data_IF_224977662720
#
_entry.id   IF_224977662720
#
_cell.length_a   1.000
_cell.length_b   1.000
_cell.length_c   1.000
_cell.angle_alpha   90.00
_cell.angle_beta   90.00
_cell.angle_gamma   90.00
#
_symmetry.space_group_name_H-M   'P 1'
#
loop_
_entity.id
_entity.type
_entity.pdbx_description
1 polymer ?
#
# COMPACT_ATOMS: atom_id res chain seq x y z
N UNK A 1 -11.76 -26.01 -0.09
CA UNK A 1 -12.97 -25.49 0.68
C UNK A 1 -12.79 -25.25 2.10
N UNK A 2 -12.72 -26.35 2.86
CA UNK A 2 -12.40 -26.01 4.04
C UNK A 2 -11.67 -25.07 4.09
N UNK A 3 -10.50 -25.44 4.08
CA UNK A 3 -9.31 -23.92 4.19
C UNK A 3 -9.48 -22.83 3.64
N UNK A 4 -10.76 -22.45 2.73
CA UNK A 4 -10.92 -21.39 2.10
C UNK A 4 -12.13 -20.80 3.29
N UNK A 5 -13.26 -21.84 3.19
CA UNK A 5 -13.87 -21.28 4.50
C UNK A 5 -13.57 -20.73 5.68
N UNK A 6 -12.36 -21.09 6.29
CA UNK A 6 -11.09 -20.83 7.13
C UNK A 6 -11.22 -19.71 7.13
N UNK A 7 -10.14 -19.54 6.08
CA UNK A 7 -9.81 -18.54 5.50
C UNK A 7 -10.88 -17.29 5.16
N UNK A 8 -12.25 -17.40 5.09
CA UNK A 8 -12.56 -16.48 5.09
C UNK A 8 -13.88 -16.17 6.12
N UNK A 9 -13.76 -16.97 7.28
CA UNK A 9 -14.23 -16.91 8.50
C UNK A 9 -13.45 -16.26 9.74
N UNK A 10 -12.14 -16.44 9.69
CA UNK A 10 -11.00 -15.72 10.14
C UNK A 10 -11.16 -13.51 9.43
N UNK A 11 -11.36 -13.71 8.45
CA UNK A 11 -10.77 -12.39 8.23
C UNK A 11 -12.55 -12.17 8.07
N UNK A 12 -13.99 -12.46 8.34
CA UNK A 12 -14.65 -11.30 8.61
C UNK A 12 -15.12 -11.64 10.01
N UNK A 13 -14.40 -12.26 11.09
CA UNK A 13 -14.01 -12.34 12.21
C UNK A 13 -12.75 -10.80 12.66
N UNK A 14 -12.34 -10.71 12.06
CA UNK A 14 -11.20 -8.97 12.05
C UNK A 14 -11.96 -7.74 11.57
N UNK A 15 -12.74 -8.19 10.59
CA UNK A 15 -13.50 -7.03 10.09
C UNK A 15 -14.64 -6.81 10.99
N UNK A 16 -15.66 -7.47 11.08
CA UNK A 16 -16.44 -7.19 12.30
C UNK A 16 -16.30 -7.08 13.83
N UNK A 17 -15.48 -7.42 13.83
CA UNK A 17 -14.23 -6.65 15.23
C UNK A 17 -14.06 -5.26 15.36
N UNK A 18 -13.30 -5.29 14.31
CA UNK A 18 -12.94 -3.47 13.61
C UNK A 18 -14.16 -2.64 13.85
N UNK A 19 -15.14 -2.69 13.04
CA UNK A 19 -16.60 -2.16 12.86
C UNK A 19 -17.21 -1.99 13.94
N UNK A 20 -17.33 -3.39 14.65
CA UNK A 20 -18.08 -3.35 16.04
C UNK A 20 -17.16 -2.18 17.04
N UNK A 21 -16.31 -2.69 17.42
CA UNK A 21 -15.60 -2.10 18.11
C UNK A 21 -14.71 0.01 18.30
N UNK A 22 -14.58 -0.35 17.10
CA UNK A 22 -13.54 0.65 16.64
C UNK A 22 -13.75 1.17 15.42
N UNK A 23 -14.91 1.83 14.23
CA UNK A 23 -15.46 1.85 13.49
C UNK A 23 -14.58 3.03 12.62
N UNK A 24 -13.84 3.79 13.60
CA UNK A 24 -13.41 4.96 13.00
C UNK A 24 -11.63 4.65 12.36
N UNK A 25 -11.06 3.87 13.16
CA UNK A 25 -10.00 3.74 13.79
C UNK A 25 -8.78 3.64 12.63
N UNK A 26 -9.49 3.61 11.29
CA UNK A 26 -8.32 3.82 9.63
C UNK A 26 -8.96 4.96 9.24
N UNK A 27 -9.95 5.79 10.14
CA UNK A 27 -10.52 6.90 9.13
C UNK A 27 -9.97 8.04 9.59
N UNK A 28 -9.72 9.58 8.96
CA UNK A 28 -9.47 10.85 9.36
C UNK A 28 -10.17 11.25 10.15
N UNK A 29 -10.38 12.12 11.39
CA UNK A 29 -11.47 12.86 12.03
C UNK A 29 -11.60 14.01 11.18
N UNK A 30 -10.83 14.83 10.43
CA UNK A 30 -10.89 15.67 9.22
C UNK A 30 -12.29 15.54 8.62
N UNK A 31 -12.53 14.52 7.71
CA UNK A 31 -13.44 14.17 7.32
C UNK A 31 -14.68 14.64 7.66
N UNK A 32 -14.67 14.33 9.02
CA UNK A 32 -16.48 14.57 9.29
C UNK A 32 -16.58 16.44 9.35
N UNK A 33 -16.05 17.16 9.07
CA UNK A 33 -15.81 18.57 8.55
C UNK A 33 -16.55 18.20 7.22
N UNK A 34 -17.65 19.30 7.18
CA UNK A 34 -18.26 19.97 5.94
C UNK A 34 -16.72 19.87 4.84
N UNK A 35 -16.83 20.30 3.77
CA UNK A 35 -15.88 20.49 2.63
C UNK A 35 -15.90 21.91 2.27
N UNK A 36 -14.75 22.83 2.58
CA UNK A 36 -14.71 24.02 2.72
C UNK A 36 -13.54 24.63 1.12
N UNK A 37 -13.93 24.69 0.44
CA UNK A 37 -13.05 24.84 -1.08
C UNK A 37 -12.17 25.79 -0.62
N UNK A 38 -12.38 26.89 0.20
CA UNK A 38 -11.40 28.17 0.70
C UNK A 38 -10.30 27.67 1.28
N UNK A 39 -10.42 26.63 2.28
CA UNK A 39 -9.38 26.27 3.21
C UNK A 39 -9.10 25.04 2.95
N UNK A 40 -7.88 24.59 3.48
CA UNK A 40 -7.40 23.43 3.64
C UNK A 40 -6.78 23.36 5.04
N UNK A 41 -7.14 22.01 5.60
CA UNK A 41 -6.81 21.53 7.04
C UNK A 41 -5.28 21.73 6.94
N UNK A 42 -4.79 21.69 7.98
CA UNK A 42 -3.43 21.89 8.82
C UNK A 42 -2.80 20.70 8.45
N UNK A 43 -3.40 19.47 8.84
CA UNK A 43 -2.91 18.06 8.69
C UNK A 43 -3.30 17.40 7.49
N UNK A 44 -3.83 17.66 6.67
CA UNK A 44 -3.95 17.32 5.17
C UNK A 44 -2.99 15.93 4.83
N UNK A 45 -3.61 14.45 4.77
CA UNK A 45 -2.84 13.28 4.64
C UNK A 45 -3.94 12.50 3.55
N UNK A 46 -3.66 11.66 2.99
CA UNK A 46 -4.57 10.29 2.43
C UNK A 46 -4.70 9.81 3.21
N UNK A 47 -5.68 8.61 2.81
CA UNK A 47 -6.15 7.30 3.61
C UNK A 47 -4.68 6.76 3.31
N UNK A 48 -4.29 5.90 4.50
CA UNK A 48 -3.32 4.91 5.09
C UNK A 48 -2.54 4.03 4.01
N UNK A 49 -3.30 3.84 2.76
CA UNK A 49 -3.29 2.63 1.41
C UNK A 49 -2.55 3.59 0.57
N UNK A 50 -2.45 5.03 0.62
CA UNK A 50 -2.34 5.38 -0.81
C UNK A 50 -1.08 6.50 0.03
N UNK A 51 -0.35 6.31 1.40
CA UNK A 51 0.50 6.80 1.62
C UNK A 51 2.16 6.46 1.19
N UNK A 52 2.09 5.37 1.03
CA UNK A 52 2.90 4.93 0.15
C UNK A 52 3.42 5.60 -1.35
N UNK A 53 2.39 5.69 -1.96
CA UNK A 53 2.21 6.22 -3.46
C UNK A 53 2.39 7.82 -2.76
N UNK A 54 1.61 8.13 -1.87
CA UNK A 54 1.95 10.05 -1.58
C UNK A 54 3.80 10.43 -1.13
N UNK A 55 3.95 9.59 -0.42
CA UNK A 55 5.18 9.71 0.07
C UNK A 55 6.75 9.73 -1.60
N UNK A 56 6.44 8.92 -2.07
CA UNK A 56 7.02 8.82 -3.24
C UNK A 56 7.21 10.29 -4.11
N UNK A 57 5.22 11.05 -4.52
CA UNK A 57 5.11 12.11 -5.05
C UNK A 57 6.07 13.12 -4.44
N UNK A 58 5.98 13.66 -3.05
CA UNK A 58 6.58 14.30 -2.34
C UNK A 58 8.45 13.77 -2.15
N UNK A 59 8.46 13.41 -2.43
CA UNK A 59 10.07 13.04 -2.37
C UNK A 59 10.62 13.39 -3.20
N UNK A 60 9.82 13.82 -4.43
CA UNK A 60 10.76 14.76 -6.07
C UNK A 60 10.10 15.82 -5.62
N UNK A 61 11.21 16.83 -5.59
CA UNK A 61 10.84 18.43 -6.18
C UNK A 61 10.14 18.73 -6.95
N UNK A 62 9.65 18.05 -7.98
CA UNK A 62 9.52 18.85 -9.43
C UNK A 62 7.77 18.06 -9.35
N UNK A 63 6.69 19.21 -9.96
CA UNK A 63 5.94 18.76 -10.27
C UNK A 63 5.43 17.50 -11.51
N UNK A 64 6.03 17.43 -12.33
CA UNK A 64 5.93 16.17 -13.56
C UNK A 64 6.46 15.03 -12.85
N UNK A 65 7.77 15.27 -12.41
CA UNK A 65 8.77 14.14 -11.75
C UNK A 65 7.66 13.30 -10.95
N UNK A 66 7.14 14.07 -9.90
CA UNK A 66 6.78 13.19 -8.89
C UNK A 66 5.20 12.80 -9.33
N UNK A 67 4.75 12.70 -10.62
CA UNK A 67 3.56 12.21 -10.54
C UNK A 67 4.27 10.90 -11.99
N UNK A 68 5.26 11.67 -12.63
CA UNK A 68 5.69 10.20 -13.41
C UNK A 68 6.14 9.41 -12.50
N UNK A 69 7.13 9.48 -11.26
CA UNK A 69 7.46 8.44 -10.39
C UNK A 69 6.24 7.61 -9.63
N UNK A 70 5.23 8.58 -9.30
CA UNK A 70 3.83 7.24 -8.63
C UNK A 70 3.39 6.62 -9.74
N UNK A 71 3.34 6.78 -10.88
CA UNK A 71 2.95 5.97 -12.24
C UNK A 71 3.73 5.05 -12.16
N UNK A 72 5.21 5.62 -12.10
CA UNK A 72 5.77 4.30 -12.39
C UNK A 72 5.64 3.01 -11.66
N UNK A 73 5.60 3.28 -10.21
CA UNK A 73 5.91 2.90 -8.80
C UNK A 73 4.57 1.59 -8.86
N UNK A 74 3.34 1.84 -9.70
CA UNK A 74 2.56 1.22 -9.95
C UNK A 74 2.81 0.17 -11.20
N UNK A 75 3.60 0.86 -12.17
CA UNK A 75 3.63 -0.14 -13.77
C UNK A 75 4.76 -0.33 -13.53
N UNK A 76 5.76 -0.51 -13.02
CA UNK A 76 7.32 -1.56 -12.91
C UNK A 76 6.41 -2.76 -12.26
N UNK A 77 5.47 -2.96 -11.38
CA UNK A 77 4.67 -4.56 -11.33
C UNK A 77 4.51 -5.30 -12.81
N UNK A 78 3.69 -4.98 -13.71
CA UNK A 78 3.89 -4.55 -14.69
C UNK A 78 4.72 -5.42 -15.52
N UNK A 79 5.90 -5.03 -15.38
CA UNK A 79 7.27 -5.56 -15.81
C UNK A 79 7.57 -6.17 -15.16
N UNK A 80 7.75 -6.93 -13.92
CA UNK A 80 8.42 -7.60 -13.11
C UNK A 80 8.31 -9.09 -13.59
N UNK A 81 7.13 -9.65 -14.73
CA UNK A 81 7.52 -11.21 -14.76
C UNK A 81 8.36 -10.94 -16.49
N UNK A 82 8.66 -9.79 -16.73
CA UNK A 82 9.53 -9.86 -18.56
C UNK A 82 11.04 -9.75 -18.02
N UNK A 83 11.32 -9.29 -16.62
CA UNK A 83 12.40 -9.12 -16.12
C UNK A 83 12.95 -10.04 -15.33
N UNK A 84 12.06 -11.24 -15.35
CA UNK A 84 12.48 -12.51 -14.65
C UNK A 84 13.55 -13.53 -15.00
N UNK A 85 14.63 -13.23 -15.20
CA UNK A 85 15.70 -14.32 -15.99
C UNK A 85 16.51 -15.59 -15.15
N UNK A 86 15.70 -15.62 -14.29
CA UNK A 86 15.88 -16.98 -13.56
C UNK A 86 15.54 -18.19 -13.92
N UNK A 87 15.89 -19.16 -13.97
CA UNK A 87 15.05 -20.57 -13.98
C UNK A 87 14.25 -21.10 -13.29
N UNK A 88 14.66 -20.93 -12.04
CA UNK A 88 13.32 -21.37 -11.14
C UNK A 88 12.24 -20.14 -10.65
N UNK A 89 10.89 -21.26 -10.82
CA UNK A 89 10.08 -20.82 -10.88
C UNK A 89 9.56 -20.14 -9.46
N UNK A 90 9.86 -20.53 -7.81
CA UNK A 90 9.77 -20.57 -6.73
C UNK A 90 11.03 -19.87 -6.13
N UNK A 91 10.98 -19.22 -5.31
CA UNK A 91 12.00 -17.82 -4.47
C UNK A 91 12.59 -18.85 -3.43
N UNK A 92 11.70 -20.15 -3.19
CA UNK A 92 12.06 -20.91 -1.85
C UNK A 92 13.78 -21.29 -2.05
N UNK A 93 14.24 -21.64 -2.45
CA UNK A 93 15.92 -21.79 -2.86
C UNK A 93 16.36 -20.59 -3.46
N UNK A 94 16.35 -19.10 -3.56
CA UNK A 94 16.66 -18.36 -3.93
C UNK A 94 17.19 -17.16 -2.77
N UNK A 95 18.07 -17.77 -2.04
CA UNK A 95 18.21 -16.86 -0.69
C UNK A 95 18.20 -15.44 -1.13
N UNK A 96 19.42 -15.37 -2.39
CA UNK A 96 19.40 -13.79 -2.40
C UNK A 96 18.50 -13.07 -2.90
N UNK A 97 16.93 -13.85 -3.81
CA UNK A 97 16.17 -12.95 -3.84
C UNK A 97 15.26 -12.89 -3.06
N UNK A 98 15.26 -13.96 -2.17
CA UNK A 98 14.34 -13.62 -0.99
C UNK A 98 14.73 -12.46 -0.17
N UNK A 99 16.07 -12.24 0.06
CA UNK A 99 16.72 -10.94 0.82
C UNK A 99 16.09 -10.01 -0.09
N UNK A 100 16.04 -9.92 -1.21
CA UNK A 100 15.24 -8.56 -2.21
C UNK A 100 13.61 -8.28 -1.66
N UNK A 101 12.99 -9.50 -1.81
CA UNK A 101 11.39 -9.42 -1.49
C UNK A 101 11.37 -8.90 -0.32
N UNK A 102 11.99 -9.35 0.68
CA UNK A 102 12.32 -8.74 2.08
C UNK A 102 12.40 -7.02 1.91
N UNK A 103 13.27 -6.85 1.80
CA UNK A 103 13.59 -5.35 1.13
C UNK A 103 12.50 -4.55 0.62
N UNK A 104 12.04 -5.25 -0.45
CA UNK A 104 11.24 -4.57 -1.09
C UNK A 104 9.82 -4.36 -0.35
N UNK A 105 9.40 -5.31 0.87
CA UNK A 105 8.52 -5.21 1.57
C UNK A 105 8.61 -4.13 2.63
N UNK A 106 9.77 -3.94 3.15
CA UNK A 106 10.02 -3.71 3.99
C UNK A 106 10.01 -1.97 3.55
N UNK A 107 10.40 -1.55 2.40
CA UNK A 107 10.84 -0.48 2.00
C UNK A 107 9.72 0.37 1.55
N UNK A 108 8.30 -0.72 1.34
CA UNK A 108 7.26 -0.14 1.26
C UNK A 108 5.97 -0.15 2.03
N UNK A 109 6.43 -0.54 4.13
CA UNK A 109 6.38 -0.42 4.86
C UNK A 109 6.72 0.98 5.41
N UNK A 110 7.87 1.56 4.59
CA UNK A 110 8.29 2.49 5.56
C UNK A 110 8.36 3.64 4.98
N UNK A 111 7.81 3.38 3.52
CA UNK A 111 7.08 4.64 2.58
C UNK A 111 5.38 4.87 2.87
#
# INVERSE_FOLDING_TARGET
>A
TMKDILGVTLTLIILMTMISFSPYMLGDPENFSKANPMSTPIHIKPEWYFLFAYAILRSIPNKLGGVLALVASILVLLIMPLMHLSKQRTKSFQPMSQITLWLLLATTMIL
#
